data_IF_041565982078
#
_entry.id   IF_041565982078
#
_cell.length_a   1.000
_cell.length_b   1.000
_cell.length_c   1.000
_cell.angle_alpha   90.00
_cell.angle_beta   90.00
_cell.angle_gamma   90.00
#
_symmetry.space_group_name_H-M   'P 1'
#
loop_
_entity.id
_entity.type
_entity.pdbx_description
1 polymer ?
#
# COMPACT_ATOMS: atom_id res chain seq x y z
N UNK A 1 -31.84 14.21 3.45
CA UNK A 1 -31.58 13.57 1.74
C UNK A 1 -31.68 12.15 2.44
N UNK A 2 -32.94 11.57 2.07
CA UNK A 2 -33.09 9.86 2.56
C UNK A 2 -33.27 9.28 1.05
N UNK A 3 -32.61 8.17 0.90
CA UNK A 3 -32.75 7.23 -0.30
C UNK A 3 -33.64 6.38 0.17
N UNK A 4 -34.61 6.27 -0.48
CA UNK A 4 -35.78 5.22 0.18
C UNK A 4 -35.60 3.90 -1.16
N UNK A 5 -35.34 2.88 -0.14
CA UNK A 5 -35.53 1.60 -0.64
C UNK A 5 -36.69 1.37 -0.75
N UNK A 6 -37.29 1.28 -2.69
CA UNK A 6 -38.73 1.01 -3.00
C UNK A 6 -38.96 -0.61 -3.12
N UNK A 7 -40.00 -0.98 -2.31
CA UNK A 7 -40.64 -2.60 -2.16
C UNK A 7 -41.06 -2.57 -3.23
N UNK A 8 -40.99 -3.62 -4.04
CA UNK A 8 -42.08 -4.18 -4.70
C UNK A 8 -42.75 -4.62 -5.09
N UNK A 9 -44.20 -4.76 -5.98
CA UNK A 9 -45.29 -5.15 -6.36
C UNK A 9 -46.95 -5.27 -5.46
N UNK A 10 -48.14 -5.52 -5.99
CA UNK A 10 -48.12 -5.83 -7.30
C UNK A 10 -49.27 -5.03 -7.98
N UNK A 11 -49.80 -4.65 -9.70
CA UNK A 11 -50.98 -5.26 -10.37
C UNK A 11 -51.28 -3.95 -11.01
N UNK A 12 -51.84 -3.97 -12.39
CA UNK A 12 -51.70 -2.43 -13.19
C UNK A 12 -53.10 -2.40 -13.39
N UNK A 13 -53.45 -0.90 -14.13
CA UNK A 13 -54.20 -0.12 -14.79
C UNK A 13 -53.72 0.42 -15.80
N UNK A 14 -53.99 0.38 -16.77
CA UNK A 14 -53.14 1.49 -18.17
C UNK A 14 -54.26 3.02 -17.97
N UNK A 15 -53.21 4.39 -18.43
CA UNK A 15 -53.07 4.82 -19.38
C UNK A 15 -52.09 5.76 -19.80
N UNK A 16 -52.02 6.02 -21.26
CA UNK A 16 -50.48 6.66 -21.53
C UNK A 16 -50.54 8.18 -21.52
N UNK A 17 -49.43 8.75 -21.12
CA UNK A 17 -48.62 9.82 -21.73
C UNK A 17 -47.36 10.37 -21.17
N UNK A 18 -46.50 10.77 -21.98
CA UNK A 18 -45.49 11.99 -22.21
C UNK A 18 -43.91 11.17 -21.49
N UNK A 19 -43.12 10.94 -22.68
CA UNK A 19 -41.53 10.98 -22.17
C UNK A 19 -41.42 11.80 -21.43
N UNK A 20 -40.64 12.21 -20.32
CA UNK A 20 -39.81 13.46 -19.83
C UNK A 20 -38.67 13.05 -19.79
N UNK A 21 -37.46 13.07 -20.68
CA UNK A 21 -36.00 12.46 -20.26
C UNK A 21 -35.38 12.54 -19.04
N UNK A 22 -35.31 12.07 -18.07
CA UNK A 22 -34.86 11.45 -17.16
C UNK A 22 -33.18 11.87 -17.61
N UNK A 23 -32.67 12.74 -16.98
CA UNK A 23 -31.21 13.26 -17.31
C UNK A 23 -30.76 12.33 -15.93
N UNK A 24 -30.63 10.76 -16.09
CA UNK A 24 -29.81 10.29 -15.55
C UNK A 24 -28.69 10.83 -14.52
N UNK A 25 -28.62 11.70 -13.96
CA UNK A 25 -27.23 12.30 -12.48
C UNK A 25 -27.10 11.02 -11.94
N UNK A 26 -25.64 10.93 -13.24
CA UNK A 26 -24.57 9.53 -12.50
C UNK A 26 -24.22 9.90 -11.09
N UNK A 27 -24.73 9.07 -10.37
CA UNK A 27 -23.53 9.53 -8.74
C UNK A 27 -22.19 8.87 -9.19
N UNK A 28 -21.65 10.91 -8.77
CA UNK A 28 -19.99 10.18 -8.50
C UNK A 28 -19.74 8.96 -7.90
N UNK A 29 -18.43 8.27 -8.63
CA UNK A 29 -18.09 7.29 -9.08
C UNK A 29 -17.00 6.89 -7.63
N UNK A 30 -17.60 7.41 -6.64
CA UNK A 30 -16.76 7.45 -5.20
C UNK A 30 -17.63 6.87 -4.25
N UNK A 31 -18.01 5.30 -5.13
CA UNK A 31 -18.14 4.36 -4.30
C UNK A 31 -17.37 3.73 -3.46
N UNK A 32 -16.84 4.44 -2.38
CA UNK A 32 -15.48 3.09 -1.77
C UNK A 32 -15.76 2.36 -2.14
N UNK A 33 -14.64 1.53 -2.53
CA UNK A 33 -14.75 0.58 -3.11
C UNK A 33 -14.10 -0.38 -1.13
N UNK A 34 -15.38 -1.22 -0.96
CA UNK A 34 -15.14 -1.78 0.68
C UNK A 34 -14.16 -2.83 0.18
N UNK A 35 -12.49 -2.43 0.72
CA UNK A 35 -11.69 -3.77 0.93
C UNK A 35 -11.97 -4.68 1.06
N UNK A 36 -11.79 -5.66 0.05
CA UNK A 36 -12.28 -7.41 0.31
C UNK A 36 -11.13 -7.34 1.16
N UNK A 37 -11.85 -8.43 2.03
CA UNK A 37 -10.52 -9.19 3.16
C UNK A 37 -10.35 -10.56 2.37
N UNK A 38 -8.50 -10.68 2.37
CA UNK A 38 -7.85 -9.93 3.73
C UNK A 38 -7.13 -8.96 3.81
N UNK A 39 -7.29 -7.90 2.32
CA UNK A 39 -6.61 -6.41 2.40
C UNK A 39 -5.25 -6.59 3.31
N UNK A 40 -5.11 -7.33 3.15
CA UNK A 40 -3.59 -7.96 3.46
C UNK A 40 -2.23 -6.83 3.48
N UNK A 41 -1.95 -5.84 3.90
CA UNK A 41 -0.91 -4.45 4.09
C UNK A 41 -0.07 -4.73 5.00
N UNK A 42 1.35 -4.35 4.61
CA UNK A 42 2.57 -3.82 5.08
C UNK A 42 3.17 -1.91 4.80
N UNK A 43 3.39 -1.70 6.21
CA UNK A 43 3.31 -0.19 6.28
C UNK A 43 4.88 -0.22 6.96
N UNK A 44 5.79 0.80 6.72
CA UNK A 44 6.83 1.24 6.67
C UNK A 44 7.18 2.29 7.09
N UNK A 45 8.40 2.87 7.67
CA UNK A 45 9.05 4.34 7.05
C UNK A 45 9.35 4.66 5.44
N UNK A 46 8.55 5.99 5.58
CA UNK A 46 8.71 6.48 4.17
C UNK A 46 10.32 7.13 3.66
N UNK A 47 11.10 7.17 4.71
CA UNK A 47 12.29 7.75 4.68
C UNK A 47 13.29 6.32 5.19
N UNK A 48 14.52 6.71 4.56
CA UNK A 48 15.81 5.77 5.20
C UNK A 48 15.74 6.03 6.09
N UNK A 49 15.94 4.30 6.94
CA UNK A 49 16.62 4.83 8.62
C UNK A 49 17.84 4.28 8.37
N UNK A 50 18.59 5.00 9.03
CA UNK A 50 20.23 5.02 8.67
C UNK A 50 20.64 3.39 9.81
N UNK A 51 21.55 3.31 9.46
CA UNK A 51 22.16 1.62 10.36
C UNK A 51 22.52 1.89 11.83
N UNK A 52 21.56 0.92 12.52
CA UNK A 52 21.74 1.19 13.80
C UNK A 52 20.45 1.68 14.35
N UNK A 53 19.55 2.61 13.26
CA UNK A 53 18.60 3.23 14.27
C UNK A 53 17.49 1.64 13.99
N UNK A 54 16.01 2.50 14.86
CA UNK A 54 15.22 1.54 15.11
C UNK A 54 14.01 2.18 14.09
N UNK A 55 13.27 0.97 13.48
CA UNK A 55 12.10 1.20 12.75
C UNK A 55 10.72 0.20 13.01
N UNK A 56 9.29 0.38 12.98
CA UNK A 56 8.77 -0.26 12.64
C UNK A 56 8.08 -0.72 11.46
N UNK A 57 7.51 -1.67 11.35
CA UNK A 57 6.58 -2.48 10.38
C UNK A 57 5.06 -2.47 11.16
N UNK A 58 3.92 -2.11 10.22
CA UNK A 58 2.99 -2.48 10.35
C UNK A 58 2.50 -3.02 9.63
N UNK A 59 1.89 -4.25 9.91
CA UNK A 59 0.78 -5.53 8.97
C UNK A 59 -0.78 -5.04 9.96
N UNK A 60 -1.55 -5.32 8.50
CA UNK A 60 -3.44 -4.87 8.86
C UNK A 60 -3.38 -6.07 7.96
N UNK A 61 -4.33 -6.45 8.48
CA UNK A 61 -5.29 -7.48 7.46
C UNK A 61 -6.62 -7.51 8.23
N UNK A 62 -7.67 -8.26 7.30
CA UNK A 62 -8.93 -8.01 7.84
C UNK A 62 -9.85 -9.70 7.89
N UNK A 63 -10.56 -10.07 8.80
CA UNK A 63 -11.37 -11.55 8.72
C UNK A 63 -12.79 -10.74 8.92
N UNK A 64 -13.71 -11.99 8.48
CA UNK A 64 -14.78 -12.22 8.23
C UNK A 64 -15.56 -13.60 9.65
N UNK A 65 -13.74 -14.11 9.67
CA UNK A 65 -14.25 -15.02 10.72
C UNK A 65 -13.55 -14.76 12.09
N UNK A 66 -14.21 -14.85 13.80
CA UNK A 66 -13.76 -14.89 14.86
C UNK A 66 -12.35 -15.58 15.16
N UNK A 67 -11.76 -16.57 14.51
CA UNK A 67 -10.49 -17.44 14.36
C UNK A 67 -9.23 -16.87 13.18
N UNK A 68 -8.67 -16.36 13.33
CA UNK A 68 -7.88 -15.83 12.74
C UNK A 68 -6.45 -15.38 13.16
N UNK A 69 -5.10 -15.54 12.67
CA UNK A 69 -3.67 -15.09 12.94
C UNK A 69 -3.00 -14.38 11.65
N UNK A 70 -2.23 -13.38 12.25
CA UNK A 70 -1.71 -12.47 11.40
C UNK A 70 0.08 -12.58 12.13
N UNK A 71 1.19 -12.76 11.91
CA UNK A 71 2.35 -12.85 11.94
C UNK A 71 3.15 -12.24 11.03
N UNK A 72 4.15 -12.43 11.76
CA UNK A 72 5.85 -11.87 11.06
C UNK A 72 6.91 -13.21 10.56
N UNK A 73 7.31 -13.35 9.54
CA UNK A 73 8.09 -14.20 9.43
C UNK A 73 9.71 -13.24 8.75
N UNK A 74 10.89 -13.91 8.52
CA UNK A 74 11.73 -13.38 8.13
C UNK A 74 13.14 -14.43 7.23
N UNK A 75 12.97 -14.39 6.03
CA UNK A 75 13.64 -15.60 5.09
C UNK A 75 13.32 -17.09 5.52
N UNK A 76 12.18 -16.82 5.34
CA UNK A 76 11.06 -18.48 5.73
C UNK A 76 11.24 -18.79 7.03
N UNK A 77 11.57 -17.86 8.24
CA UNK A 77 11.86 -18.31 9.44
C UNK A 77 10.89 -17.55 10.53
N UNK A 78 11.06 -18.00 11.57
CA UNK A 78 10.13 -16.96 12.92
C UNK A 78 10.66 -16.15 13.18
N UNK A 79 10.51 -15.18 13.41
CA UNK A 79 11.09 -13.67 14.27
C UNK A 79 12.30 -14.03 14.86
N UNK A 80 11.71 -14.83 16.07
CA UNK A 80 12.69 -15.26 16.90
C UNK A 80 13.84 -16.16 16.59
N UNK A 81 14.28 -16.57 15.74
CA UNK A 81 15.38 -17.33 14.82
C UNK A 81 15.63 -16.37 14.18
N UNK A 82 15.39 -15.49 14.05
CA UNK A 82 16.50 -14.64 12.79
C UNK A 82 17.22 -13.93 13.72
N UNK A 83 18.62 -13.43 13.25
CA UNK A 83 19.87 -12.92 13.82
C UNK A 83 19.41 -11.39 13.91
N UNK A 84 20.01 -10.66 15.13
CA UNK A 84 19.81 -9.28 15.46
C UNK A 84 18.66 -8.92 16.28
N UNK A 85 18.60 -7.75 16.77
CA UNK A 85 17.30 -7.22 17.75
C UNK A 85 15.87 -6.69 17.06
N UNK A 86 15.58 -7.92 16.76
CA UNK A 86 14.17 -7.81 16.29
C UNK A 86 13.29 -7.79 17.11
N UNK A 87 11.66 -7.68 17.52
CA UNK A 87 10.67 -7.86 18.51
C UNK A 87 9.35 -7.90 18.25
N UNK A 88 8.57 -8.52 17.77
CA UNK A 88 7.21 -9.28 17.10
C UNK A 88 6.47 -8.54 18.37
N UNK A 89 5.53 -7.65 17.95
CA UNK A 89 4.44 -6.99 18.65
C UNK A 89 2.74 -8.07 19.06
N UNK A 90 2.24 -7.71 20.17
CA UNK A 90 1.18 -8.33 19.91
C UNK A 90 0.29 -7.99 19.11
N UNK A 91 -0.60 -9.08 18.38
CA UNK A 91 -1.71 -8.95 16.92
C UNK A 91 -2.66 -8.04 18.19
N UNK A 92 -2.99 -6.57 17.60
CA UNK A 92 -4.10 -6.00 17.65
C UNK A 92 -5.59 -6.59 17.72
N UNK A 93 -6.61 -6.53 17.82
CA UNK A 93 -8.10 -7.06 16.80
C UNK A 93 -8.92 -5.97 17.31
N UNK A 94 -9.85 -5.51 16.20
CA UNK A 94 -10.43 -4.58 16.30
C UNK A 94 -12.40 -4.87 15.48
N UNK A 95 -13.05 -4.70 16.06
CA UNK A 95 -14.38 -5.18 15.48
C UNK A 95 -14.87 -4.27 14.81
N UNK A 96 -15.03 -4.15 13.28
CA UNK A 96 -15.62 -3.18 12.51
C UNK A 96 -16.76 -3.95 11.54
N UNK A 97 -18.09 -4.17 11.91
CA UNK A 97 -19.29 -4.07 11.91
C UNK A 97 -18.97 -5.66 11.31
N UNK A 98 -19.33 -6.36 10.52
CA UNK A 98 -19.15 -7.79 9.90
C UNK A 98 -17.86 -8.41 9.79
N UNK A 99 -16.80 -7.40 10.17
CA UNK A 99 -15.07 -8.17 9.64
C UNK A 99 -14.78 -7.51 11.08
N UNK A 100 -13.32 -8.73 11.65
CA UNK A 100 -12.21 -8.09 12.57
C UNK A 100 -10.94 -7.51 11.79
N UNK A 101 -10.69 -6.02 12.20
CA UNK A 101 -9.82 -6.57 11.89
C UNK A 101 -8.24 -6.31 12.43
N UNK A 102 -6.99 -6.88 11.73
CA UNK A 102 -5.92 -7.26 12.72
C UNK A 102 -5.33 -6.19 12.51
N UNK A 103 -4.08 -6.28 13.36
CA UNK A 103 -2.84 -5.51 13.07
C UNK A 103 -2.26 -6.27 13.72
N UNK A 104 -0.41 -6.03 13.44
CA UNK A 104 0.85 -6.41 13.84
C UNK A 104 1.87 -5.74 14.12
N UNK A 105 2.53 -5.41 14.69
CA UNK A 105 3.72 -4.64 14.34
C UNK A 105 5.05 -5.80 14.46
N UNK A 106 6.26 -5.29 13.76
CA UNK A 106 7.61 -5.80 13.85
C UNK A 106 8.17 -4.60 14.03
N UNK A 107 9.13 -4.37 15.13
CA UNK A 107 9.97 -3.39 15.46
C UNK A 107 11.40 -4.05 15.21
N UNK A 108 12.06 -3.44 14.42
CA UNK A 108 13.77 -3.61 14.45
C UNK A 108 14.27 -2.46 15.34
N UNK A 109 14.60 -3.05 16.21
CA UNK A 109 15.45 -2.20 17.38
C UNK A 109 16.65 -1.68 16.96
N UNK A 110 17.65 -2.22 16.17
CA UNK A 110 18.40 -1.97 15.84
C UNK A 110 18.69 -2.44 13.98
N UNK A 111 19.21 -1.72 13.06
CA UNK A 111 19.05 -2.10 11.75
C UNK A 111 20.26 -2.23 11.29
N UNK A 112 20.77 -3.98 11.04
CA UNK A 112 21.39 -4.16 10.44
C UNK A 112 21.52 -4.28 9.22
N UNK A 113 23.02 -4.47 8.07
CA UNK A 113 22.73 -4.74 7.10
C UNK A 113 22.31 -6.07 6.45
N UNK A 114 22.34 -6.91 7.57
CA UNK A 114 21.78 -8.19 7.16
C UNK A 114 19.82 -7.64 6.96
N UNK A 115 19.64 -7.46 8.25
CA UNK A 115 18.31 -7.05 8.33
C UNK A 115 17.02 -6.41 7.60
N UNK A 116 18.37 -5.27 6.89
CA UNK A 116 17.62 -4.30 5.70
C UNK A 116 17.26 -5.14 4.57
N UNK A 117 18.18 -6.51 4.10
CA UNK A 117 18.05 -7.32 3.19
C UNK A 117 17.34 -8.13 3.33
N UNK A 118 16.81 -8.33 4.61
CA UNK A 118 16.22 -9.86 4.95
C UNK A 118 14.51 -9.56 4.27
N UNK A 119 14.25 -10.57 3.55
CA UNK A 119 13.04 -10.85 3.23
C UNK A 119 11.70 -11.17 4.21
N UNK A 120 11.00 -9.86 4.90
CA UNK A 120 10.24 -9.94 5.57
C UNK A 120 9.12 -10.22 5.07
N UNK A 121 8.09 -11.20 6.07
CA UNK A 121 6.60 -11.66 5.12
C UNK A 121 5.75 -10.94 6.18
N UNK A 122 4.97 -10.95 6.16
CA UNK A 122 3.32 -10.83 7.13
C UNK A 122 2.56 -11.58 6.64
N UNK A 123 2.28 -12.92 7.41
CA UNK A 123 1.09 -13.53 6.90
C UNK A 123 0.37 -13.71 7.98
N UNK A 124 -0.72 -14.00 6.98
CA UNK A 124 -2.21 -14.08 7.27
C UNK A 124 -3.16 -15.30 7.29
N UNK A 125 -4.11 -15.81 8.13
CA UNK A 125 -4.56 -16.73 8.00
C UNK A 125 -5.80 -17.06 8.60
N UNK A 126 -6.66 -17.12 8.14
CA UNK A 126 -8.17 -17.39 8.29
C UNK A 126 -8.57 -18.75 8.11
N UNK A 127 -10.13 -19.67 8.41
CA UNK A 127 -10.73 -20.40 8.19
C UNK A 127 -11.03 -20.61 6.07
N UNK A 128 -10.96 -19.64 5.42
CA UNK A 128 -11.29 -18.90 3.87
C UNK A 128 -9.74 -18.95 3.26
N UNK A 129 -8.87 -18.40 4.28
CA UNK A 129 -7.52 -18.03 3.52
C UNK A 129 -6.45 -18.15 3.58
N UNK A 130 -5.49 -17.62 3.45
CA UNK A 130 -4.05 -17.71 3.61
C UNK A 130 -3.62 -16.47 2.50
N UNK A 131 -2.96 -15.70 2.96
CA UNK A 131 -2.20 -14.43 2.67
C UNK A 131 -0.88 -14.15 3.18
N UNK A 132 -0.06 -13.93 2.13
CA UNK A 132 1.61 -13.34 2.76
C UNK A 132 1.55 -12.30 1.85
N UNK A 133 1.89 -10.93 2.14
CA UNK A 133 3.09 -10.14 1.88
C UNK A 133 4.52 -9.30 2.44
N UNK A 134 5.25 -10.06 1.19
CA UNK A 134 6.66 -9.44 1.51
C UNK A 134 7.02 -7.73 1.40
N UNK A 135 8.23 -8.15 2.40
CA UNK A 135 8.82 -6.61 2.04
C UNK A 135 10.43 -6.80 2.72
N UNK A 136 11.21 -6.19 1.71
CA UNK A 136 12.26 -5.98 1.84
C UNK A 136 12.41 -4.39 1.91
N UNK A 137 13.22 -3.98 3.31
CA UNK A 137 13.38 -2.69 3.33
C UNK A 137 13.66 -2.01 2.26
N UNK A 138 15.83 -3.05 1.82
CA UNK A 138 16.14 -2.23 0.69
C UNK A 138 15.68 -1.50 -0.76
N UNK A 139 14.40 -2.11 -0.84
CA UNK A 139 13.27 -2.01 -2.15
C UNK A 139 12.35 -1.39 -1.62
N UNK A 140 11.95 -1.37 -0.79
CA UNK A 140 11.27 -0.15 0.24
C UNK A 140 11.58 1.22 -0.20
N UNK A 141 12.70 1.49 0.42
CA UNK A 141 13.61 2.89 0.29
C UNK A 141 13.83 3.02 -1.51
N UNK A 142 14.28 2.22 -2.19
CA UNK A 142 14.74 2.23 -3.50
C UNK A 142 13.76 2.57 -4.74
N UNK A 143 12.14 1.92 -4.05
CA UNK A 143 11.28 1.80 -4.80
C UNK A 143 10.48 4.12 -4.88
N UNK A 144 10.37 4.28 -3.51
CA UNK A 144 10.58 5.93 -2.96
C UNK A 144 11.41 6.67 -3.76
N UNK A 145 12.80 6.80 -4.03
CA UNK A 145 13.70 7.72 -4.39
C UNK A 145 12.97 7.62 -5.92
N UNK A 146 12.44 6.41 -6.60
CA UNK A 146 12.17 6.55 -8.46
C UNK A 146 10.88 7.16 -8.52
N UNK A 147 10.42 7.51 -7.03
CA UNK A 147 8.89 8.24 -7.40
C UNK A 147 8.97 9.83 -7.37
N UNK A 148 9.84 10.06 -6.62
CA UNK A 148 9.99 11.26 -6.47
C UNK A 148 10.46 12.56 -7.75
N UNK A 149 9.79 13.33 -7.85
CA UNK A 149 9.42 14.24 -9.48
C UNK A 149 10.72 14.85 -9.63
N UNK A 150 11.91 13.70 -10.47
CA UNK A 150 12.85 14.54 -10.94
C UNK A 150 12.99 16.27 -11.28
N UNK A 151 13.21 17.00 -10.64
CA UNK A 151 13.56 18.53 -10.94
C UNK A 151 14.50 18.23 -11.54
N UNK A 152 14.32 18.17 -13.12
CA UNK A 152 15.46 18.62 -14.23
C UNK A 152 16.08 19.82 -14.23
N UNK A 153 17.21 19.56 -13.55
CA UNK A 153 18.22 20.76 -13.22
C UNK A 153 18.81 20.88 -14.81
N UNK A 154 18.43 22.20 -15.26
CA UNK A 154 19.04 22.34 -16.70
C UNK A 154 20.71 22.39 -17.16
N UNK A 155 21.15 22.14 -17.97
CA UNK A 155 22.46 22.29 -17.39
C UNK A 155 22.75 23.70 -17.90
N UNK A 156 23.64 23.86 -17.31
CA UNK A 156 24.42 25.62 -17.79
C UNK A 156 24.80 25.83 -19.05
N UNK A 157 24.45 26.23 -19.86
CA UNK A 157 24.72 26.67 -21.22
C UNK A 157 26.24 27.61 -20.97
N UNK A 158 27.49 26.98 -20.66
CA UNK A 158 28.63 27.63 -21.42
C UNK A 158 29.45 27.05 -22.41
N UNK A 159 29.57 28.37 -23.68
CA UNK A 159 29.72 27.84 -25.47
C UNK A 159 30.95 28.91 -25.09
N UNK A 160 31.95 28.66 -24.96
CA UNK A 160 33.63 29.35 -25.51
C UNK A 160 34.05 28.85 -27.04
N UNK A 161 34.33 29.41 -27.99
CA UNK A 161 35.22 29.67 -29.06
C UNK A 161 34.76 28.93 -30.25
N UNK A 162 34.16 29.95 -31.18
CA UNK A 162 35.00 29.30 -32.79
C UNK A 162 36.33 30.31 -33.37
N UNK A 163 37.37 30.41 -32.94
CA UNK A 163 38.33 30.62 -34.20
C UNK A 163 38.46 29.98 -35.29
N UNK A 164 37.65 30.61 -36.44
CA UNK A 164 37.74 30.25 -38.37
C UNK A 164 39.28 30.50 -38.86
N UNK A 165 39.97 29.58 -39.12
CA UNK A 165 41.23 29.82 -39.96
C UNK A 165 40.56 29.54 -41.12
N UNK A 166 41.45 30.82 -42.10
CA UNK A 166 42.20 29.89 -43.25
C UNK A 166 41.98 31.12 -44.50
N UNK A 167 43.35 31.06 -44.73
CA UNK A 167 44.31 31.48 -46.16
C UNK A 167 43.04 31.33 -46.95
N UNK A 168 43.39 32.80 -48.57
CA UNK A 168 44.40 32.76 -49.30
C UNK A 168 44.46 34.15 -50.35
N UNK A 169 45.85 34.26 -50.43
CA UNK A 169 46.30 35.11 -52.08
C UNK A 169 45.52 36.79 -52.26
N UNK A 170 45.90 37.68 -52.48
CA UNK A 170 46.94 37.89 -53.75
C UNK A 170 47.87 39.04 -53.47
#
# INVERSE_FOLDING_TARGET
MFCHLAGATPVPQATAAASAGITKDSCPSWLLTAKQCPALEVTGPEVEVPLNGMLTLSCTACSRFPFSILFWMGNGSFIEHLPGRLREGSTSRESRGEHTQLRRTLVLEELSPTLRNTDFSCVFADPAHTAQQHVVLAQLWAGLETVAPSTQEAPPSSSPLSRLITTEKF
#
